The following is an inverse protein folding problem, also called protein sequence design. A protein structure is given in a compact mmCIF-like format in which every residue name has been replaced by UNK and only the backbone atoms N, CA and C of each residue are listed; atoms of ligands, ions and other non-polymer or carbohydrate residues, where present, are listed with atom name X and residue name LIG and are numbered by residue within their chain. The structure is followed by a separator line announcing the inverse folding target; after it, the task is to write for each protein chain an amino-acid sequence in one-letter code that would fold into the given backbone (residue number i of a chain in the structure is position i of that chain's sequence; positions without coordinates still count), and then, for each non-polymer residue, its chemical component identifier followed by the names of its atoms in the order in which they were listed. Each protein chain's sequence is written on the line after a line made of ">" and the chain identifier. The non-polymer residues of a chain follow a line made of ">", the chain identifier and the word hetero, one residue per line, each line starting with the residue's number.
data_IF_657518649942
#
_entry.id   IF_657518649942
#
_cell.length_a   1.000
_cell.length_b   1.000
_cell.length_c   1.000
_cell.angle_alpha   90.00
_cell.angle_beta   90.00
_cell.angle_gamma   90.00
#
_symmetry.space_group_name_H-M   'P 1'
#
loop_
_entity.id
_entity.type
_entity.pdbx_description
1 polymer ?
#
# COMPACT_ATOMS: atom_id res chain seq x y z
N UNK A 1 26.42 -13.74 1.97
CA UNK A 1 25.26 -13.00 1.64
C UNK A 1 24.45 -13.92 1.01
N UNK A 2 23.32 -14.07 1.30
CA UNK A 2 22.16 -14.54 0.74
C UNK A 2 21.52 -13.35 -0.05
N UNK A 3 21.44 -13.55 -1.71
CA UNK A 3 21.29 -12.68 -2.26
C UNK A 3 20.43 -11.66 -2.02
N UNK A 4 18.95 -11.98 -1.74
CA UNK A 4 17.92 -11.74 -0.73
C UNK A 4 18.29 -10.53 0.65
N UNK A 5 19.32 -11.01 1.57
CA UNK A 5 19.82 -10.37 2.24
C UNK A 5 20.59 -8.82 1.92
N UNK A 6 20.96 -8.86 0.96
CA UNK A 6 21.08 -7.44 0.07
C UNK A 6 20.07 -6.57 0.17
N UNK A 7 18.88 -7.04 -0.35
CA UNK A 7 17.55 -5.74 -0.38
C UNK A 7 17.58 -5.25 0.96
N UNK A 8 17.83 -5.90 2.38
CA UNK A 8 17.65 -5.23 3.59
C UNK A 8 18.78 -4.29 3.63
N UNK A 9 19.55 -4.43 3.14
CA UNK A 9 20.76 -2.91 3.28
C UNK A 9 20.22 -1.70 2.84
N UNK A 10 21.02 -0.69 3.36
CA UNK A 10 20.81 0.23 3.47
C UNK A 10 20.81 0.68 2.20
N UNK A 11 21.51 -0.12 1.25
CA UNK A 11 22.68 0.43 0.01
C UNK A 11 21.19 -0.23 -1.16
N UNK A 12 20.92 -1.64 -0.37
CA UNK A 12 19.60 -2.26 -1.55
C UNK A 12 18.62 -1.28 -1.38
N UNK A 13 18.09 -0.83 -0.14
CA UNK A 13 16.65 -0.41 -0.24
C UNK A 13 16.66 1.16 -0.98
N UNK A 14 17.68 1.71 -0.83
CA UNK A 14 18.67 2.88 -1.81
C UNK A 14 18.17 2.42 -3.28
N UNK A 15 19.12 1.84 -3.43
CA UNK A 15 19.44 1.82 -4.98
C UNK A 15 17.70 1.09 -5.57
N UNK A 16 17.14 -0.09 -4.46
CA UNK A 16 15.94 0.06 -4.85
C UNK A 16 14.74 0.32 -5.45
N UNK A 17 14.96 1.84 -4.23
CA UNK A 17 13.68 3.16 -4.47
C UNK A 17 13.88 3.94 -5.22
N UNK A 18 15.30 4.48 -5.73
CA UNK A 18 16.06 5.23 -6.23
C UNK A 18 15.20 4.73 -8.03
N UNK A 19 15.46 3.52 -8.38
CA UNK A 19 15.01 2.84 -9.31
C UNK A 19 13.57 2.91 -9.62
N UNK A 20 13.02 2.86 -8.62
CA UNK A 20 11.37 2.80 -8.84
C UNK A 20 10.91 4.63 -9.23
N UNK A 21 11.29 5.35 -8.11
CA UNK A 21 11.43 7.32 -8.39
C UNK A 21 11.53 7.52 -10.11
N UNK A 22 13.01 6.92 -10.32
CA UNK A 22 13.03 6.84 -11.77
C UNK A 22 12.45 6.44 -13.09
N UNK A 23 12.26 5.70 -12.34
CA UNK A 23 10.94 4.50 -13.51
C UNK A 23 9.86 5.46 -13.47
N UNK A 24 9.55 5.42 -12.25
CA UNK A 24 7.62 6.28 -12.19
C UNK A 24 7.70 7.60 -12.74
N UNK A 25 8.91 7.98 -12.38
CA UNK A 25 9.40 9.68 -12.79
C UNK A 25 9.22 9.91 -14.03
N UNK A 26 9.83 8.79 -14.99
CA UNK A 26 9.68 8.96 -16.20
C UNK A 26 8.34 8.68 -17.07
N UNK A 27 8.05 7.46 -16.43
CA UNK A 27 6.13 7.07 -17.04
C UNK A 27 5.37 8.57 -17.09
N UNK A 28 5.52 9.68 -15.70
CA UNK A 28 4.65 10.19 -15.64
C UNK A 28 5.23 11.69 -16.30
N UNK A 29 6.13 11.62 -16.71
CA UNK A 29 7.05 12.86 -17.93
C UNK A 29 6.56 12.45 -19.35
N UNK A 30 6.35 10.98 -19.66
CA UNK A 30 5.94 10.32 -20.98
C UNK A 30 4.61 11.02 -20.65
N UNK A 31 4.19 10.97 -19.75
CA UNK A 31 2.44 11.08 -20.20
C UNK A 31 1.48 10.44 -19.04
N UNK A 32 0.12 11.34 -18.56
CA UNK A 32 -0.50 10.17 -17.81
C UNK A 32 -1.27 9.29 -18.45
N UNK A 33 -1.75 9.07 -19.66
CA UNK A 33 -2.41 8.43 -20.23
C UNK A 33 -1.87 6.50 -20.18
N UNK A 34 -0.60 6.74 -20.25
CA UNK A 34 0.54 5.51 -20.26
C UNK A 34 0.48 4.99 -19.30
N UNK A 35 0.66 6.01 -17.90
CA UNK A 35 0.33 5.09 -16.50
C UNK A 35 -1.17 4.55 -16.53
N UNK A 36 -1.84 5.50 -16.47
CA UNK A 36 -3.42 4.67 -16.43
C UNK A 36 -3.86 3.53 -17.09
N UNK A 37 -2.96 3.43 -18.28
CA UNK A 37 -2.97 1.55 -19.10
C UNK A 37 -2.57 0.78 -18.09
N UNK A 38 -1.10 1.29 -17.64
CA UNK A 38 0.14 0.38 -16.77
C UNK A 38 -0.72 -0.02 -15.32
N UNK A 39 -1.30 0.93 -14.87
CA UNK A 39 -2.17 1.12 -13.56
C UNK A 39 -3.39 0.35 -13.43
N UNK A 40 -3.84 0.13 -15.00
CA UNK A 40 -5.43 -0.67 -14.84
C UNK A 40 -4.46 -2.21 -15.13
N UNK A 41 -3.59 -2.90 -15.97
CA UNK A 41 -3.13 -4.05 -15.99
C UNK A 41 -2.47 -4.56 -14.64
N UNK A 42 -1.59 -3.73 -14.37
CA UNK A 42 -1.17 -3.87 -12.80
C UNK A 42 -2.39 -4.19 -12.06
N UNK A 43 -3.43 -3.48 -11.70
CA UNK A 43 -4.19 -3.34 -10.57
C UNK A 43 -4.83 -4.65 -11.05
N UNK A 44 -5.48 -5.21 -12.54
CA UNK A 44 -6.36 -6.07 -12.76
C UNK A 44 -5.17 -7.54 -12.29
N UNK A 45 -4.35 -7.67 -12.80
CA UNK A 45 -2.88 -8.64 -12.38
C UNK A 45 -3.14 -9.27 -10.92
N UNK A 46 -2.80 -7.83 -9.77
CA UNK A 46 -2.50 -8.04 -8.67
C UNK A 46 -4.25 -8.33 -7.97
N UNK A 47 -4.83 -7.98 -8.62
CA UNK A 47 -6.07 -8.19 -8.10
C UNK A 47 -6.27 -10.04 -8.42
N UNK A 48 -6.24 -10.22 -9.59
CA UNK A 48 -6.10 -11.59 -9.66
C UNK A 48 -5.38 -12.43 -8.69
N UNK A 49 -4.06 -11.72 -8.38
CA UNK A 49 -3.01 -12.31 -7.53
C UNK A 49 -3.68 -12.69 -5.86
N UNK A 50 -4.74 -11.69 -5.58
CA UNK A 50 -5.16 -11.38 -4.35
C UNK A 50 -6.54 -12.63 -4.19
N UNK A 51 -7.30 -12.93 -5.67
CA UNK A 51 -8.34 -13.83 -5.60
C UNK A 51 -7.75 -15.17 -5.61
N UNK A 52 -6.37 -15.54 -6.19
CA UNK A 52 -5.86 -16.57 -6.28
C UNK A 52 -5.18 -17.05 -4.78
N UNK A 53 -4.53 -15.83 -4.21
CA UNK A 53 -4.14 -16.15 -2.78
C UNK A 53 -5.62 -16.58 -1.90
N UNK A 54 -6.59 -16.30 -2.04
CA UNK A 54 -7.81 -16.22 -1.19
C UNK A 54 -8.43 -17.75 -1.35
N UNK A 55 -8.32 -18.03 -2.97
CA UNK A 55 -8.94 -19.58 -2.97
C UNK A 55 -7.68 -20.56 -2.84
N UNK A 56 -6.65 -20.20 -2.75
CA UNK A 56 -5.93 -20.75 -2.09
C UNK A 56 -5.83 -21.73 -0.80
N UNK A 57 -5.95 -20.39 0.04
CA UNK A 57 -6.54 -20.40 1.76
C UNK A 57 -7.93 -20.83 1.65
N UNK A 58 -9.10 -20.57 0.74
CA UNK A 58 -10.16 -21.15 1.29
C UNK A 58 -10.46 -23.09 0.74
N UNK A 59 -9.62 -23.06 0.38
CA UNK A 59 -9.41 -24.75 -0.34
C UNK A 59 -8.41 -25.82 0.07
N UNK A 60 -7.31 -25.16 0.58
CA UNK A 60 -6.76 -25.42 1.53
C UNK A 60 -7.00 -26.09 3.02
N UNK A 61 -6.57 -27.44 3.42
CA UNK A 61 -7.19 -27.93 4.76
C UNK A 61 -5.95 -27.49 6.24
N UNK A 62 -6.55 -27.29 7.51
CA UNK A 62 -5.23 -27.02 8.25
C UNK A 62 -3.72 -27.95 8.08
N UNK A 63 -4.34 -29.50 7.97
CA UNK A 63 -3.46 -30.10 8.02
C UNK A 63 -2.72 -29.65 6.78
N UNK A 64 -2.92 -29.67 5.61
CA UNK A 64 -2.12 -29.45 4.43
C UNK A 64 -1.54 -28.07 4.71
N UNK A 65 -2.10 -27.00 5.18
CA UNK A 65 -1.46 -26.09 5.49
C UNK A 65 0.06 -25.75 6.46
N UNK A 66 -0.35 -26.40 7.55
CA UNK A 66 0.90 -26.94 8.74
C UNK A 66 1.58 -27.39 8.00
N UNK A 67 2.05 -28.94 6.85
CA UNK A 67 2.93 -29.77 6.54
C UNK A 67 3.55 -28.84 5.56
N UNK A 68 2.85 -27.88 4.90
CA UNK A 68 3.23 -27.14 3.66
C UNK A 68 4.30 -25.98 3.88
N UNK A 69 3.88 -25.17 5.27
CA UNK A 69 4.53 -24.14 6.04
C UNK A 69 5.81 -24.84 6.05
N UNK A 70 5.73 -26.13 6.94
CA UNK A 70 7.49 -26.45 7.97
C UNK A 70 8.42 -26.55 6.55
N UNK A 71 7.59 -27.29 5.61
CA UNK A 71 8.38 -27.70 4.30
C UNK A 71 8.79 -26.43 3.70
N UNK A 72 8.18 -25.59 3.53
CA UNK A 72 8.51 -24.04 2.97
C UNK A 72 9.69 -23.13 3.94
N UNK A 73 9.36 -23.43 5.11
CA UNK A 73 10.36 -22.82 6.24
C UNK A 73 11.52 -23.50 6.26
N UNK A 74 11.67 -24.81 6.34
CA UNK A 74 12.87 -25.71 5.95
C UNK A 74 13.58 -25.51 4.64
N UNK A 75 12.92 -25.59 3.80
CA UNK A 75 13.68 -25.02 2.47
C UNK A 75 14.34 -23.48 2.42
N UNK A 76 13.69 -22.94 3.06
CA UNK A 76 14.44 -21.41 2.79
C UNK A 76 15.30 -21.02 4.41
N UNK A 77 15.65 -22.57 4.59
CA UNK A 77 16.70 -22.46 5.75
C UNK A 77 16.25 -22.08 7.25
N UNK A 78 14.77 -22.22 7.48
CA UNK A 78 14.88 -21.74 8.62
C UNK A 78 14.44 -23.48 9.66
N UNK A 79 14.12 -24.05 10.41
CA UNK A 79 13.83 -24.31 11.31
C UNK A 79 12.57 -26.00 10.51
N UNK A 80 12.87 -27.02 11.08
CA UNK A 80 11.93 -27.89 11.18
C UNK A 80 10.47 -27.97 11.89
N UNK A 81 9.53 -28.48 12.18
CA UNK A 81 8.30 -28.37 12.32
C UNK A 81 7.92 -26.60 12.61
N UNK A 82 8.00 -25.71 11.81
CA UNK A 82 8.14 -24.23 12.40
C UNK A 82 7.08 -23.46 12.76
N UNK A 83 5.69 -24.19 12.32
CA UNK A 83 4.17 -23.77 13.29
C UNK A 83 4.28 -24.21 14.35
N UNK A 84 5.01 -25.52 15.06
CA UNK A 84 4.54 -26.31 16.54
C UNK A 84 6.13 -24.75 17.33
N UNK A 85 7.46 -24.34 16.35
CA UNK A 85 8.14 -23.35 16.88
C UNK A 85 7.34 -22.11 17.52
N UNK A 86 6.74 -22.10 16.15
CA UNK A 86 6.24 -20.87 16.27
C UNK A 86 4.89 -20.57 17.38
N UNK A 87 4.32 -21.72 17.73
CA UNK A 87 3.62 -21.87 18.97
C UNK A 87 3.89 -21.38 20.18
N UNK A 88 5.21 -22.25 20.32
CA UNK A 88 6.03 -22.48 21.39
C UNK A 88 6.89 -21.35 21.75
N UNK A 89 7.33 -20.22 20.44
CA UNK A 89 7.91 -19.00 20.83
C UNK A 89 7.03 -17.78 20.72
N UNK A 90 6.04 -17.93 20.49
CA UNK A 90 4.85 -16.63 20.37
C UNK A 90 4.29 -16.48 22.03
N UNK A 91 4.62 -16.99 23.05
CA UNK A 91 3.78 -16.89 24.11
C UNK A 91 2.27 -16.42 23.78
N UNK A 92 1.79 -16.75 22.71
CA UNK A 92 0.39 -16.89 22.30
C UNK A 92 -1.19 -17.06 23.43
N UNK A 93 -1.09 -16.42 24.32
CA UNK A 93 -2.73 -16.84 25.10
C UNK A 93 -3.65 -16.61 24.25
N UNK A 94 -4.64 -17.74 24.01
CA UNK A 94 -5.88 -17.04 23.22
C UNK A 94 -6.71 -16.38 24.10
N UNK A 95 -7.11 -14.60 23.74
CA UNK A 95 -7.66 -13.74 24.58
C UNK A 95 -8.94 -13.48 23.94
N UNK A 96 -9.87 -13.58 25.16
CA UNK A 96 -11.11 -13.23 24.85
C UNK A 96 -11.05 -11.97 23.89
N UNK A 97 -12.87 -11.43 23.49
CA UNK A 97 -12.86 -10.24 22.96
C UNK A 97 -13.16 -9.29 24.08
N UNK A 98 -11.86 -8.26 23.26
CA UNK A 98 -11.50 -6.97 24.19
C UNK A 98 -11.63 -6.02 23.12
N UNK A 99 -12.71 -5.17 23.92
CA UNK A 99 -13.33 -3.86 22.20
C UNK A 99 -12.16 -2.84 22.51
N UNK A 100 -11.29 -2.63 23.58
CA UNK A 100 -10.36 -1.67 23.22
C UNK A 100 -9.23 -1.89 22.03
N UNK A 101 -8.68 -3.59 22.10
CA UNK A 101 -7.80 -3.93 21.40
C UNK A 101 -8.37 -3.52 20.27
N UNK A 102 -9.73 -4.18 20.19
CA UNK A 102 -10.44 -4.04 18.96
C UNK A 102 -10.79 -2.67 18.09
N UNK A 103 -10.81 -1.52 18.96
CA UNK A 103 -10.57 -0.51 18.85
C UNK A 103 -9.19 0.26 18.24
N UNK A 104 -8.20 -0.76 18.68
CA UNK A 104 -6.75 -0.12 18.58
C UNK A 104 -6.48 -0.88 17.51
N UNK A 105 -6.77 -1.93 16.64
CA UNK A 105 -6.60 -2.32 15.54
C UNK A 105 -7.54 -1.71 14.30
N UNK A 106 -8.61 -0.93 14.43
CA UNK A 106 -8.94 -0.38 13.43
C UNK A 106 -8.12 0.73 12.70
N UNK A 107 -6.88 1.21 13.80
CA UNK A 107 -5.77 1.80 13.00
C UNK A 107 -5.22 1.26 11.60
N UNK A 108 -5.05 0.23 11.80
CA UNK A 108 -4.35 -0.52 10.25
C UNK A 108 -5.77 -0.27 8.71
N UNK A 109 -6.53 -1.19 9.13
CA UNK A 109 -7.95 -0.47 8.10
C UNK A 109 -7.65 0.72 7.66
N UNK A 110 -8.03 1.66 8.74
CA UNK A 110 -7.92 3.01 8.44
C UNK A 110 -7.19 3.75 7.43
N UNK A 111 -5.75 2.95 8.22
CA UNK A 111 -4.38 3.67 7.17
C UNK A 111 -4.73 3.44 5.76
N UNK A 112 -5.00 2.08 5.19
CA UNK A 112 -5.67 1.59 3.65
C UNK A 112 -6.68 2.49 3.11
N UNK A 113 -7.45 2.50 4.14
CA UNK A 113 -8.99 3.28 3.71
C UNK A 113 -9.06 4.74 3.51
N UNK A 114 -8.14 5.91 3.91
CA UNK A 114 -7.95 6.78 3.82
C UNK A 114 -7.25 7.16 2.75
N UNK A 115 -6.60 6.29 2.15
CA UNK A 115 -5.89 6.78 0.97
C UNK A 115 -7.19 6.92 -0.89
N UNK A 116 -8.42 6.59 -0.39
CA UNK A 116 -9.48 6.74 -0.84
C UNK A 116 -9.64 8.09 -1.35
N UNK A 117 -9.26 9.71 -0.48
CA UNK A 117 -8.89 10.84 -0.40
C UNK A 117 -8.39 11.24 -1.57
N UNK A 118 -7.26 10.96 -1.92
CA UNK A 118 -6.52 11.11 -3.45
C UNK A 118 -7.05 11.32 -4.16
N UNK A 119 -8.34 10.23 -4.67
CA UNK A 119 -9.12 10.61 -5.71
C UNK A 119 -9.41 12.02 -5.85
N UNK A 120 -9.65 12.54 -5.00
CA UNK A 120 -9.92 13.99 -5.11
C UNK A 120 -8.93 14.55 -5.76
N UNK A 121 -7.51 14.60 -5.59
CA UNK A 121 -6.56 15.34 -7.16
C UNK A 121 -6.58 14.92 -7.89
N UNK A 122 -7.41 14.20 -8.64
CA UNK A 122 -7.40 13.41 -9.89
C UNK A 122 -8.82 13.85 -10.69
N UNK A 123 -9.97 14.36 -9.55
CA UNK A 123 -11.19 14.55 -9.96
C UNK A 123 -11.48 15.36 -10.68
N UNK A 124 -10.43 16.63 -11.29
CA UNK A 124 -11.00 17.87 -12.00
C UNK A 124 -10.33 17.39 -13.64
N UNK A 125 -9.52 16.06 -13.94
CA UNK A 125 -8.98 15.42 -14.89
C UNK A 125 -9.77 14.42 -15.36
N UNK A 126 -10.86 13.63 -14.87
CA UNK A 126 -11.85 12.69 -15.01
C UNK A 126 -13.04 13.16 -15.42
N UNK A 127 -13.52 12.79 -16.21
CA UNK A 127 -14.59 12.73 -17.15
C UNK A 127 -15.83 12.41 -16.49
N UNK A 128 -16.91 13.45 -16.28
CA UNK A 128 -17.88 13.49 -15.34
C UNK A 128 -17.43 13.31 -13.56
N UNK A 129 -16.00 14.06 -13.39
CA UNK A 129 -15.99 14.64 -12.21
C UNK A 129 -16.71 14.06 -10.90
N UNK A 130 -17.81 15.03 -10.71
CA UNK A 130 -18.84 15.23 -9.98
C UNK A 130 -19.70 13.82 -9.40
N UNK A 131 -20.15 12.88 -10.89
CA UNK A 131 -20.09 10.83 -10.27
C UNK A 131 -19.34 10.82 -10.34
N UNK A 132 -18.03 10.30 -11.07
CA UNK A 132 -17.38 10.05 -10.48
C UNK A 132 -16.52 9.71 -9.43
N UNK A 133 -16.50 10.84 -8.85
CA UNK A 133 -16.46 10.86 -7.13
C UNK A 133 -16.80 10.65 -6.29
N UNK A 134 -18.28 10.87 -6.44
CA UNK A 134 -19.54 10.45 -5.85
C UNK A 134 -19.69 8.86 -5.61
N UNK A 135 -19.64 8.34 -6.60
CA UNK A 135 -19.07 6.45 -6.30
C UNK A 135 -18.22 6.17 -6.43
N UNK A 136 -16.79 7.03 -6.99
CA UNK A 136 -15.30 6.25 -6.79
C UNK A 136 -15.45 6.54 -5.29
N UNK A 137 -14.89 7.26 -4.61
CA UNK A 137 -14.72 7.38 -3.28
C UNK A 137 -15.19 5.92 -2.29
N UNK A 138 -16.58 5.90 -2.17
CA UNK A 138 -17.35 5.18 -1.25
C UNK A 138 -17.28 3.26 -1.95
N UNK A 139 -17.48 3.68 -3.27
CA UNK A 139 -17.16 2.14 -3.90
C UNK A 139 -16.04 1.54 -3.97
N UNK A 140 -14.54 2.06 -3.73
CA UNK A 140 -13.35 1.83 -3.85
C UNK A 140 -13.05 1.10 -2.25
N UNK A 141 -13.81 2.09 -1.26
CA UNK A 141 -13.61 1.78 0.36
C UNK A 141 -14.72 0.70 0.47
N UNK A 142 -15.61 0.34 0.28
CA UNK A 142 -16.30 -0.84 0.33
C UNK A 142 -15.91 -2.09 -0.92
N UNK A 143 -14.83 -2.20 -1.59
CA UNK A 143 -14.59 -2.70 -2.71
C UNK A 143 -13.33 -3.07 -1.89
N UNK A 144 -12.39 -2.52 -1.21
CA UNK A 144 -11.23 -2.98 0.01
C UNK A 144 -11.60 -3.30 0.80
N UNK A 145 -12.31 -3.00 1.55
CA UNK A 145 -13.48 -3.63 2.82
C UNK A 145 -13.78 -5.53 2.75
N UNK A 146 -14.54 -5.41 1.22
CA UNK A 146 -15.00 -7.22 0.90
C UNK A 146 -13.55 -7.63 1.04
N UNK A 147 -12.98 -7.05 -0.37
CA UNK A 147 -11.60 -8.07 -0.33
C UNK A 147 -11.12 -8.03 1.75
N UNK A 148 -10.74 -7.38 1.93
CA UNK A 148 -10.28 -7.57 3.25
C UNK A 148 -11.34 -8.84 3.87
N UNK A 149 -12.32 -8.56 4.58
CA UNK A 149 -12.76 -9.41 4.99
C UNK A 149 -12.59 -10.93 4.35
N UNK A 150 -12.81 -10.91 3.15
CA UNK A 150 -13.09 -12.63 2.36
C UNK A 150 -11.72 -12.71 2.27
N UNK A 151 -10.58 -12.25 2.65
CA UNK A 151 -9.08 -12.63 2.82
C UNK A 151 -9.09 -13.01 4.39
N UNK A 152 -9.55 -12.46 5.26
CA UNK A 152 -9.52 -12.74 7.02
C UNK A 152 -10.25 -14.34 7.42
N UNK A 153 -11.64 -14.31 6.56
CA UNK A 153 -11.95 -15.59 6.67
C UNK A 153 -11.75 -16.47 6.12
N UNK A 154 -10.49 -16.20 4.55
CA UNK A 154 -10.11 -17.23 3.99
C UNK A 154 -9.11 -18.07 4.84
N UNK A 155 -8.07 -17.05 5.76
CA UNK A 155 -6.47 -17.44 5.89
C UNK A 155 -7.19 -18.10 7.05
N UNK A 156 -8.20 -17.41 8.44
CA UNK A 156 -8.82 -17.84 9.46
C UNK A 156 -9.40 -19.15 9.50
N UNK A 157 -9.98 -19.80 8.01
CA UNK A 157 -10.39 -20.99 7.57
C UNK A 157 -9.43 -22.09 7.57
N UNK A 158 -8.17 -21.74 6.68
CA UNK A 158 -7.07 -22.13 6.49
C UNK A 158 -6.16 -22.49 7.81
N UNK A 159 -5.91 -21.50 8.20
CA UNK A 159 -4.62 -21.65 9.61
C UNK A 159 -5.16 -22.03 11.00
N UNK A 160 -6.61 -21.14 11.12
CA UNK A 160 -7.59 -20.71 12.50
C UNK A 160 -7.11 -19.67 12.84
N UNK A 161 -7.75 -18.66 13.72
CA UNK A 161 -7.29 -17.63 14.01
C UNK A 161 -6.26 -17.39 15.47
N UNK A 162 -6.29 -18.89 16.08
CA UNK A 162 -4.85 -18.02 16.93
C UNK A 162 -3.75 -18.82 16.21
N UNK A 163 -3.71 -19.80 15.43
CA UNK A 163 -2.36 -19.84 14.64
C UNK A 163 -1.92 -18.95 13.73
N UNK A 164 -3.02 -17.55 13.16
CA UNK A 164 -2.23 -16.62 12.60
C UNK A 164 -1.72 -15.98 13.91
N UNK A 165 -2.50 -15.94 14.82
CA UNK A 165 -1.69 -15.04 16.10
C UNK A 165 -0.29 -15.69 16.62
N UNK A 166 -0.24 -16.53 16.90
CA UNK A 166 1.21 -17.71 16.99
C UNK A 166 1.71 -16.96 16.21
N UNK A 167 1.82 -17.66 14.46
CA UNK A 167 2.61 -16.85 13.79
C UNK A 167 2.97 -15.21 13.62
N UNK A 168 2.46 -14.11 13.99
CA UNK A 168 2.29 -12.98 14.00
C UNK A 168 3.01 -12.45 14.90
N UNK A 169 3.12 -13.41 16.31
CA UNK A 169 3.32 -13.13 17.39
C UNK A 169 5.12 -14.11 17.66
N UNK A 170 5.10 -15.13 16.69
CA UNK A 170 6.50 -15.76 17.23
C UNK A 170 7.55 -14.74 16.91
N UNK A 171 8.70 -16.07 17.78
CA UNK A 171 10.19 -15.34 17.47
C UNK A 171 10.73 -15.73 15.63
N UNK A 172 10.88 -14.54 15.96
CA UNK A 172 11.70 -14.70 14.35
C UNK A 172 13.03 -15.40 13.79
N UNK A 173 13.69 -15.54 14.88
CA UNK A 173 14.93 -15.56 15.15
C UNK A 173 15.30 -17.33 15.66
N UNK A 174 13.84 -17.64 16.29
CA UNK A 174 13.65 -19.13 16.31
C UNK A 174 13.05 -20.22 15.23
N UNK A 175 12.08 -19.17 14.39
CA UNK A 175 12.05 -19.58 13.36
C UNK A 175 13.42 -19.79 12.28
N UNK A 176 14.03 -18.92 12.03
CA UNK A 176 15.07 -18.71 11.03
C UNK A 176 14.62 -18.22 10.06
N UNK A 177 13.84 -17.15 10.15
CA UNK A 177 12.96 -16.29 9.59
C UNK A 177 13.64 -14.90 9.90
N UNK A 178 13.91 -14.10 8.74
CA UNK A 178 14.38 -12.67 8.72
C UNK A 178 13.11 -11.85 9.00
N UNK A 179 11.92 -11.99 8.86
CA UNK A 179 10.93 -11.07 8.99
C UNK A 179 9.38 -12.09 9.02
N UNK A 180 8.38 -11.69 9.55
CA UNK A 180 7.14 -12.32 10.03
C UNK A 180 6.72 -12.23 8.36
N UNK A 181 6.40 -13.99 8.48
CA UNK A 181 5.41 -14.49 7.32
C UNK A 181 3.85 -13.37 6.75
N UNK A 182 4.01 -12.92 5.89
CA UNK A 182 2.79 -11.84 5.15
C UNK A 182 1.71 -12.97 4.58
N UNK A 183 0.50 -12.55 4.64
CA UNK A 183 -0.33 -13.68 4.29
C UNK A 183 -0.41 -14.30 2.86
N UNK A 184 0.52 -13.28 2.06
CA UNK A 184 0.77 -13.71 0.52
C UNK A 184 1.69 -14.84 0.87
N UNK A 185 2.78 -14.76 1.78
CA UNK A 185 3.63 -15.75 1.92
C UNK A 185 2.99 -17.03 2.21
N UNK A 186 2.04 -16.84 3.23
CA UNK A 186 1.54 -18.14 3.75
C UNK A 186 0.76 -18.38 3.00
N UNK A 187 0.11 -17.97 1.64
CA UNK A 187 -0.69 -18.74 0.72
C UNK A 187 0.45 -19.35 -0.40
N UNK A 188 2.42 -18.81 -0.39
CA UNK A 188 2.91 -18.95 -1.09
C UNK A 188 3.65 -20.20 -0.90
N UNK A 189 3.53 -20.58 0.55
CA UNK A 189 4.25 -22.02 1.11
C UNK A 189 3.48 -22.93 1.02
N UNK A 190 2.12 -22.64 0.76
CA UNK A 190 1.18 -23.90 0.10
C UNK A 190 1.69 -24.13 -1.56
N UNK A 191 1.42 -23.46 -2.08
CA UNK A 191 1.81 -23.61 -3.49
C UNK A 191 3.32 -23.72 -3.82
N UNK A 192 3.76 -23.91 -3.28
CA UNK A 192 5.73 -23.87 -3.50
C UNK A 192 6.06 -25.12 -4.52
N UNK A 193 5.48 -25.51 -4.62
CA UNK A 193 5.42 -27.05 -5.61
C UNK A 193 5.16 -26.29 -7.08
N UNK A 194 4.32 -25.44 -7.00
CA UNK A 194 3.95 -25.01 -8.72
C UNK A 194 4.34 -23.92 -8.89
N UNK A 195 5.53 -23.72 -9.35
CA UNK A 195 5.93 -22.53 -9.87
C UNK A 195 5.11 -21.24 -10.58
N UNK A 196 4.22 -21.43 -11.50
CA UNK A 196 3.29 -20.71 -12.07
C UNK A 196 2.36 -19.57 -10.70
N UNK A 197 1.83 -20.21 -9.80
CA UNK A 197 1.16 -20.02 -8.70
C UNK A 197 1.83 -18.75 -7.72
N UNK A 198 3.08 -19.91 -7.48
CA UNK A 198 4.40 -18.52 -7.00
C UNK A 198 4.35 -16.86 -7.53
N UNK A 199 4.95 -17.36 -8.69
CA UNK A 199 5.08 -16.06 -9.68
C UNK A 199 4.00 -15.07 -9.59
N UNK A 200 2.80 -15.79 -9.84
CA UNK A 200 2.10 -15.41 -9.94
C UNK A 200 1.33 -14.43 -8.77
N UNK A 201 1.44 -15.23 -7.48
CA UNK A 201 0.90 -14.71 -6.19
C UNK A 201 2.36 -13.61 -5.87
N UNK A 202 3.82 -13.88 -5.91
CA UNK A 202 4.76 -12.84 -5.92
C UNK A 202 4.58 -12.17 -6.42
N UNK A 203 4.63 -11.70 -7.84
CA UNK A 203 4.63 -10.40 -8.74
C UNK A 203 3.78 -9.82 -8.68
N UNK A 204 2.55 -10.40 -8.00
CA UNK A 204 1.05 -9.73 -8.05
C UNK A 204 1.22 -8.91 -7.14
N UNK A 205 2.12 -9.31 -5.60
CA UNK A 205 2.35 -8.71 -3.98
C UNK A 205 3.13 -7.97 -4.29
N UNK A 206 4.72 -7.50 -5.32
CA UNK A 206 5.19 -6.70 -5.77
C UNK A 206 4.59 -5.36 -6.64
N UNK A 207 3.49 -5.82 -7.73
CA UNK A 207 2.84 -5.20 -8.45
C UNK A 207 1.80 -4.16 -7.55
N UNK A 208 0.90 -4.71 -6.08
CA UNK A 208 0.32 -3.98 -5.46
C UNK A 208 1.02 -3.28 -4.68
N UNK A 209 2.21 -3.61 -4.00
CA UNK A 209 3.05 -3.17 -3.22
C UNK A 209 3.71 -1.58 -4.15
N UNK A 210 3.34 -1.44 -5.55
CA UNK A 210 4.34 -0.34 -6.21
C UNK A 210 3.32 0.20 -6.69
N UNK A 211 1.73 -0.26 -6.84
CA UNK A 211 0.72 0.56 -7.45
C UNK A 211 0.04 2.01 -6.59
N UNK A 212 0.88 2.05 -5.31
CA UNK A 212 0.68 3.02 -4.51
C UNK A 212 1.82 4.46 -5.15
N UNK A 213 2.96 4.01 -5.45
CA UNK A 213 3.85 5.24 -5.72
C UNK A 213 3.54 6.42 -6.66
N UNK A 214 2.57 5.84 -7.70
CA UNK A 214 2.23 7.01 -8.06
C UNK A 214 0.89 7.59 -8.00
N UNK A 215 0.27 7.48 -7.47
CA UNK A 215 -0.89 8.03 -6.72
C UNK A 215 -0.16 9.46 -5.90
N UNK A 216 0.68 8.67 -4.98
CA UNK A 216 1.33 10.03 -4.24
C UNK A 216 2.05 10.92 -5.09
N UNK A 217 3.15 10.28 -6.13
CA UNK A 217 3.81 11.54 -7.45
C UNK A 217 3.25 12.64 -8.16
N UNK A 218 1.49 11.91 -8.57
CA UNK A 218 0.73 12.77 -9.17
C UNK A 218 -0.22 13.58 -8.21
N UNK A 219 -0.71 13.17 -7.05
CA UNK A 219 -1.00 13.79 -5.76
C UNK A 219 0.29 15.32 -5.46
N UNK A 220 1.12 14.94 -5.52
CA UNK A 220 2.20 16.05 -4.88
C UNK A 220 2.61 16.92 -5.96
N UNK A 221 2.63 16.69 -7.23
CA UNK A 221 2.78 17.65 -8.35
C UNK A 221 1.68 18.40 -8.82
N UNK A 222 0.52 17.88 -8.33
CA UNK A 222 -0.78 18.77 -8.72
C UNK A 222 -0.99 19.96 -7.64
N UNK A 223 -0.68 19.51 -6.15
CA UNK A 223 -0.07 20.25 -5.27
C UNK A 223 0.70 21.55 -5.82
N UNK A 224 1.98 21.17 -6.15
CA UNK A 224 2.79 21.80 -5.89
C UNK A 224 2.14 22.64 -7.18
N UNK A 225 1.68 22.47 -7.98
CA UNK A 225 0.91 23.55 -9.23
C UNK A 225 -0.06 24.74 -8.74
N UNK A 226 -0.95 23.97 -7.81
CA UNK A 226 -1.54 25.09 -7.43
C UNK A 226 -1.50 25.80 -6.61
N UNK A 227 0.23 25.33 -6.02
CA UNK A 227 0.30 26.61 -4.64
C UNK A 227 1.31 27.53 -5.29
N UNK A 228 1.80 26.92 -6.97
CA UNK A 228 2.26 28.19 -7.88
C UNK A 228 1.19 28.93 -8.40
N UNK A 229 0.45 28.24 -8.68
CA UNK A 229 -0.96 29.42 -9.28
C UNK A 229 -1.23 30.35 -8.33
N UNK A 230 -1.25 29.74 -6.63
CA UNK A 230 -1.31 30.37 -5.65
C UNK A 230 -0.42 31.80 -4.92
N UNK A 231 0.51 31.91 -5.75
CA UNK A 231 2.12 32.66 -5.67
C UNK A 231 2.39 31.87 -4.87
N UNK A 232 2.50 31.16 -3.94
CA UNK A 232 3.31 30.57 -2.75
C UNK A 232 4.38 29.89 -2.74
N UNK A 233 4.85 29.17 -4.22
CA UNK A 233 5.84 28.53 -4.90
C UNK A 233 6.35 29.24 -5.99
N UNK A 234 7.89 28.77 -6.27
CA UNK A 234 8.53 29.72 -8.09
C UNK A 234 7.34 29.10 -8.96
N UNK A 235 6.98 30.24 -9.82
CA UNK A 235 6.36 30.15 -10.78
C UNK A 235 6.49 29.04 -12.09
N UNK A 236 8.09 29.07 -11.65
CA UNK A 236 8.54 27.70 -12.78
C UNK A 236 8.30 26.33 -12.10
N UNK A 237 7.33 25.75 -11.07
CA UNK A 237 6.49 24.83 -11.06
C UNK A 237 5.10 24.53 -11.99
N UNK A 238 4.88 25.69 -11.79
CA UNK A 238 3.47 26.12 -13.06
C UNK A 238 4.10 25.84 -14.72
N UNK A 239 5.44 25.25 -14.64
CA UNK A 239 5.68 24.77 -16.32
C UNK A 239 5.10 23.69 -16.42
N UNK A 240 4.23 23.53 -17.79
CA UNK A 240 3.49 22.18 -18.44
C UNK A 240 4.32 22.61 -20.10
N UNK A 241 4.81 20.89 -20.08
CA UNK A 241 5.28 20.72 -21.27
C UNK A 241 4.33 20.73 -22.37
N UNK A 242 4.35 21.68 -23.52
CA UNK A 242 3.17 21.47 -24.39
C UNK A 242 3.25 20.25 -25.40
N UNK A 243 4.26 19.34 -25.11
CA UNK A 243 4.40 17.86 -25.98
C UNK A 243 3.89 16.75 -25.49
N UNK A 244 3.71 16.72 -23.96
CA UNK A 244 3.58 15.79 -23.00
C UNK A 244 2.35 16.06 -22.11
N UNK A 245 2.21 17.49 -22.06
CA UNK A 245 1.23 18.17 -21.30
C UNK A 245 0.93 17.67 -19.41
N UNK A 246 2.11 17.76 -18.99
CA UNK A 246 2.87 17.13 -18.01
C UNK A 246 3.95 18.52 -17.18
N UNK A 247 3.55 18.41 -15.96
CA UNK A 247 4.30 19.88 -15.30
C UNK A 247 5.90 18.98 -14.97
N UNK A 248 6.92 18.92 -15.85
CA UNK A 248 8.01 18.39 -15.72
C UNK A 248 8.82 18.93 -14.32
N UNK A 249 8.49 20.46 -14.14
CA UNK A 249 9.79 20.75 -12.98
C UNK A 249 9.48 20.26 -12.08
N UNK A 250 8.07 20.13 -11.89
CA UNK A 250 7.07 19.93 -10.73
C UNK A 250 7.35 18.34 -10.33
N UNK A 251 6.98 17.77 -11.34
CA UNK A 251 7.72 16.19 -11.28
C UNK A 251 9.55 15.84 -10.83
N UNK A 252 10.05 16.81 -11.29
CA UNK A 252 11.86 16.51 -11.37
C UNK A 252 11.93 16.78 -9.53
N UNK A 253 11.35 18.07 -9.11
CA UNK A 253 11.60 18.73 -7.48
C UNK A 253 10.64 17.20 -7.08
N UNK A 254 9.61 16.89 -7.23
CA UNK A 254 9.00 15.78 -6.24
C UNK A 254 10.26 14.68 -6.30
N UNK A 255 10.76 14.11 -7.25
CA UNK A 255 11.13 13.24 -7.57
C UNK A 255 12.57 13.50 -6.43
N UNK A 256 13.24 14.80 -6.70
CA UNK A 256 14.50 14.54 -5.69
C UNK A 256 14.25 14.95 -4.34
N UNK A 257 12.84 15.40 -4.06
CA UNK A 257 12.63 15.24 -2.35
C UNK A 257 12.26 13.66 -2.03
N UNK A 258 11.41 13.03 -3.16
CA UNK A 258 12.01 11.80 -3.19
C UNK A 258 12.69 10.50 -2.58
N UNK A 259 14.22 11.60 -3.38
CA UNK A 259 15.24 10.81 -3.15
C UNK A 259 16.25 11.42 -2.03
N UNK A 260 15.75 12.47 -1.64
CA UNK A 260 15.94 12.89 -0.37
C UNK A 260 15.96 12.26 0.79
N UNK A 261 14.51 12.21 1.14
CA UNK A 261 13.72 11.69 1.72
C UNK A 261 13.92 9.83 1.85
N UNK A 262 14.53 9.18 0.80
CA UNK A 262 14.37 8.11 0.73
C UNK A 262 16.16 7.61 1.23
N UNK A 263 16.80 8.62 1.24
CA UNK A 263 18.27 8.49 1.77
C UNK A 263 17.68 8.64 3.29
N UNK A 264 17.12 9.79 3.54
CA UNK A 264 17.09 10.29 5.33
C UNK A 264 16.62 8.69 5.65
N UNK A 265 15.71 8.21 4.78
CA UNK A 265 15.09 6.97 5.06
C UNK A 265 15.90 5.32 5.80
N UNK A 266 16.56 5.00 4.17
CA UNK A 266 17.88 4.02 4.07
C UNK A 266 18.59 3.92 5.29
N UNK A 267 19.55 5.11 5.51
CA UNK A 267 20.04 5.65 6.97
C UNK A 267 19.57 5.66 7.92
N UNK A 268 18.47 5.82 7.88
CA UNK A 268 17.76 6.02 9.35
C UNK A 268 18.14 7.37 10.55
N UNK A 269 18.11 8.25 9.42
CA UNK A 269 18.83 9.24 9.93
C UNK A 269 17.82 10.43 11.14
N UNK A 270 16.39 10.39 10.36
CA UNK A 270 15.56 11.57 10.77
C UNK A 270 14.07 10.70 9.93
N UNK A 271 14.30 9.76 9.52
CA UNK A 271 12.71 9.27 9.44
C UNK A 271 12.51 7.91 9.32
N UNK A 272 11.48 8.06 10.43
CA UNK A 272 10.98 6.36 10.55
C UNK A 272 9.80 6.22 9.83
N UNK A 273 9.49 4.61 9.61
CA UNK A 273 8.74 4.41 8.96
C UNK A 273 6.95 4.92 9.33
N UNK A 274 6.12 5.53 8.66
CA UNK A 274 5.03 6.19 9.21
C UNK A 274 4.49 7.88 9.78
N UNK A 275 6.10 8.02 9.39
CA UNK A 275 6.14 10.07 10.48
C UNK A 275 5.41 10.68 9.24
N UNK A 276 5.19 10.69 7.76
CA UNK A 276 4.74 11.06 7.49
C UNK A 276 3.02 10.87 6.94
N UNK A 277 2.45 10.09 7.93
CA UNK A 277 1.05 9.81 7.57
C UNK A 277 0.55 10.50 8.68
N UNK A 278 1.29 11.32 10.08
CA UNK A 278 0.35 12.13 11.18
C UNK A 278 0.11 13.46 10.04
N UNK A 279 1.05 13.84 9.28
CA UNK A 279 0.96 15.19 8.61
C UNK A 279 -0.41 15.06 7.49
N UNK A 280 -0.34 13.75 7.31
CA UNK A 280 -1.40 14.07 6.17
C UNK A 280 -2.97 14.45 7.01
N UNK A 281 -2.81 13.00 8.36
CA UNK A 281 -4.34 13.33 9.05
C UNK A 281 -4.75 14.82 9.49
N UNK A 282 -3.50 15.25 9.66
CA UNK A 282 -3.69 16.74 10.79
C UNK A 282 -4.26 17.95 9.04
N UNK A 283 -3.45 17.52 8.10
CA UNK A 283 -4.20 18.34 6.47
C UNK A 283 -5.48 17.87 6.49
N UNK A 284 -5.77 16.68 6.91
CA UNK A 284 -7.09 15.76 6.36
C UNK A 284 -8.15 16.65 7.39
N UNK A 285 -8.09 16.62 8.55
CA UNK A 285 -8.58 17.53 9.86
C UNK A 285 -8.83 18.99 9.53
N UNK A 286 -8.07 19.34 8.99
CA UNK A 286 -8.17 20.83 8.39
C UNK A 286 -9.36 21.50 7.67
N UNK A 287 -9.22 20.46 6.23
CA UNK A 287 -9.92 19.95 5.45
C UNK A 287 -11.32 20.30 5.54
N UNK A 288 -11.49 19.16 6.87
CA UNK A 288 -12.80 18.61 6.63
C UNK A 288 -13.72 20.21 8.03
N UNK A 289 -12.95 20.23 8.85
CA UNK A 289 -12.82 21.71 9.41
C UNK A 289 -13.47 22.88 8.16
N UNK A 290 -12.74 23.11 7.22
CA UNK A 290 -12.99 23.96 6.47
C UNK A 290 -14.11 23.52 5.90
N UNK A 291 -14.19 22.68 5.16
CA UNK A 291 -15.33 22.36 4.59
C UNK A 291 -16.79 22.43 5.08
N UNK A 292 -16.43 22.10 6.51
CA UNK A 292 -17.77 22.26 7.50
C UNK A 292 -18.22 23.68 7.49
N UNK A 293 -17.31 24.47 7.49
CA UNK A 293 -17.61 26.22 7.64
C UNK A 293 -17.72 27.09 6.78
N UNK A 294 -17.45 26.22 5.51
CA UNK A 294 -16.87 27.01 4.05
C UNK A 294 -18.99 27.46 4.02
N UNK A 295 -19.89 26.74 3.77
CA UNK A 295 -21.03 27.15 3.60
C UNK A 295 -21.97 28.31 4.38
N UNK A 296 -20.99 28.73 5.51
CA UNK A 296 -21.63 29.69 7.01
C UNK A 296 -20.94 30.78 6.54
N UNK A 297 -19.81 30.48 5.95
CA UNK A 297 -18.68 31.84 5.86
C UNK A 297 -18.23 32.70 4.57
N UNK A 298 -18.58 31.64 3.36
CA UNK A 298 -18.61 31.70 1.87
C UNK A 298 -19.71 30.79 1.36
N UNK A 299 -21.18 31.35 1.79
CA UNK A 299 -22.49 30.94 1.06
C UNK A 299 -22.57 31.44 -0.33
N UNK A 300 -22.03 32.78 -1.01
CA UNK A 300 -21.90 33.05 -2.21
C UNK A 300 -21.36 32.18 -3.52
N UNK A 301 -19.98 31.79 -2.47
CA UNK A 301 -18.57 30.61 -3.29
C UNK A 301 -19.55 29.42 -3.26
N UNK A 302 -20.21 29.24 -2.44
CA UNK A 302 -20.75 27.76 -2.10
C UNK A 302 -21.98 27.32 -2.95
N UNK A 303 -22.87 28.20 -3.21
CA UNK A 303 -23.78 28.68 -4.15
C UNK A 303 -23.31 28.23 -6.10
N UNK A 304 -22.64 29.06 -5.87
CA UNK A 304 -21.87 28.87 -7.43
C UNK A 304 -21.33 27.78 -7.58
N UNK A 305 -20.66 26.89 -6.84
CA UNK A 305 -20.19 25.26 -7.01
C UNK A 305 -20.66 24.70 -7.47
N UNK A 306 -20.13 24.29 -8.78
CA UNK A 306 -20.42 22.95 -9.48
C UNK A 306 -20.67 22.16 -9.00
N UNK A 307 -20.09 21.71 -7.50
CA UNK A 307 -20.33 20.24 -6.99
C UNK A 307 -21.85 20.04 -6.42
N UNK A 308 -22.85 21.55 -6.37
CA UNK A 308 -23.86 21.15 -5.78
C UNK A 308 -24.60 19.85 -6.60
#
# INVERSE_FOLDING_TARGET
>A
MRFADFWQTPLGIFVAGTVLIVVFGSIFALGTKIYFRIQNVAFAFATLAVAVAGLVALLTSRETFIARFDEYVRAVGGVENAFQVAWESSGYQPHPFDAYQTFLSLSLPLYIVLYAITSSFIGGEVKNARRAQFFGMPGSVVYCTVWIVLLIAAFQKMVGYDGLGAIGAADLAALGLAFTPTFVELAGAVVHHNLLSILLIGLGFLLWTYVWLPINYLASTRILLAWSFDRLMPEKLSYVSPRTHTPLVAILVVGILGEICLALYAWHIVLASIVGIFGWIVSFIFTAIAAIVFPYRRREDFEASPVR
#
